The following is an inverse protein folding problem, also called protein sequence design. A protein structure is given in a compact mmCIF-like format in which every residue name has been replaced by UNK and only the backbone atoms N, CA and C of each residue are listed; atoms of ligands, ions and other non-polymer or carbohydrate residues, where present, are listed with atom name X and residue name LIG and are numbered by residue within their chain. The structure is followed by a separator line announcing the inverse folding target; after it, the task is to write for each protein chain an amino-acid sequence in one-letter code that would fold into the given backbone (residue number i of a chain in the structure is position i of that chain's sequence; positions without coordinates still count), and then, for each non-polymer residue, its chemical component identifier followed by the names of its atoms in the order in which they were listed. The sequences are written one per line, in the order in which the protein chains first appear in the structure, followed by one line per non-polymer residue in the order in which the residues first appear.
data_IF_275640729760
#
_entry.id   IF_275640729760
#
_cell.length_a   1.000
_cell.length_b   1.000
_cell.length_c   1.000
_cell.angle_alpha   90.00
_cell.angle_beta   90.00
_cell.angle_gamma   90.00
#
_symmetry.space_group_name_H-M   'P 1'
#
loop_
_entity.id
_entity.type
_entity.pdbx_description
1 polymer ?
#
# COMPACT_ATOMS: atom_id res chain seq x y z
N UNK A 1 10.39 -12.46 10.03
CA UNK A 1 9.73 -11.27 10.12
C UNK A 1 10.02 -10.01 10.86
N UNK A 2 10.41 -8.83 10.48
CA UNK A 2 10.61 -7.79 11.21
C UNK A 2 9.32 -7.02 11.69
N UNK A 3 9.17 -6.23 12.63
CA UNK A 3 7.15 -6.28 13.12
C UNK A 3 8.21 -4.79 13.73
N UNK A 4 7.19 -3.52 13.07
CA UNK A 4 7.30 -2.28 13.65
C UNK A 4 5.93 -1.65 13.41
N UNK A 5 6.10 -0.61 14.60
CA UNK A 5 5.05 0.42 14.74
C UNK A 5 3.94 0.72 13.75
N UNK A 6 2.98 1.30 13.32
CA UNK A 6 2.01 1.92 12.37
C UNK A 6 2.76 3.74 12.93
N UNK A 7 3.65 4.46 12.77
CA UNK A 7 3.47 5.62 12.82
C UNK A 7 3.74 5.28 14.79
N UNK A 8 3.31 6.03 15.21
CA UNK A 8 3.45 6.33 16.55
C UNK A 8 1.96 5.67 17.26
N UNK A 9 1.31 4.69 16.12
CA UNK A 9 0.45 4.24 17.30
C UNK A 9 1.11 2.88 18.03
N UNK A 10 0.09 2.21 18.87
CA UNK A 10 0.65 1.20 19.23
C UNK A 10 0.62 -0.22 18.35
N UNK A 11 -0.12 -0.18 17.33
CA UNK A 11 -0.51 -2.02 16.48
C UNK A 11 1.17 -1.39 15.64
N UNK A 12 1.76 -3.12 15.74
CA UNK A 12 2.47 -3.66 14.91
C UNK A 12 2.31 -4.30 13.94
N UNK A 13 2.79 -3.95 12.86
CA UNK A 13 2.42 -4.43 11.19
C UNK A 13 4.01 -5.06 10.68
N UNK A 14 3.90 -6.37 10.31
CA UNK A 14 5.13 -6.61 9.61
C UNK A 14 5.71 -5.91 8.87
N UNK A 15 7.02 -5.57 8.82
CA UNK A 15 7.66 -4.93 7.80
C UNK A 15 6.86 -5.15 6.54
N UNK A 16 7.09 -6.62 6.05
CA UNK A 16 6.50 -6.73 4.51
C UNK A 16 5.14 -6.73 4.98
N UNK A 17 3.51 -6.31 4.07
CA UNK A 17 2.41 -6.59 4.04
C UNK A 17 2.06 -6.99 2.59
N UNK A 18 1.14 -7.63 2.65
CA UNK A 18 0.12 -8.66 1.41
C UNK A 18 -1.42 -7.80 0.69
N UNK A 19 -0.82 -7.49 -0.64
CA UNK A 19 -2.03 -6.50 -0.73
C UNK A 19 -2.57 -7.58 -2.18
N UNK A 20 -4.07 -7.25 -2.59
CA UNK A 20 -4.76 -7.95 -2.63
C UNK A 20 -5.32 -7.10 -5.09
N UNK A 21 -4.68 -6.18 -5.14
CA UNK A 21 -5.08 -5.16 -5.95
C UNK A 21 -4.06 -6.27 -7.24
N UNK A 22 -5.69 -5.75 -8.37
CA UNK A 22 -5.64 -6.60 -9.78
C UNK A 22 -5.06 -7.69 -9.71
N UNK A 23 -4.71 -8.78 -8.65
CA UNK A 23 -4.74 -9.92 -8.32
C UNK A 23 -5.91 -10.74 -8.10
N UNK A 24 -6.32 -10.42 -6.92
CA UNK A 24 -7.62 -11.10 -6.26
C UNK A 24 -9.19 -10.87 -6.70
N UNK A 25 -9.96 -11.82 -7.63
CA UNK A 25 -11.14 -11.64 -7.78
C UNK A 25 -11.31 -11.02 -9.31
N UNK A 26 -9.43 -10.71 -10.19
CA UNK A 26 -9.59 -11.07 -11.28
C UNK A 26 -8.46 -11.72 -12.35
N UNK A 27 -7.22 -11.58 -11.31
CA UNK A 27 -6.36 -11.94 -12.60
C UNK A 27 -5.87 -13.49 -11.96
N UNK A 28 -6.06 -13.78 -11.15
CA UNK A 28 -6.00 -15.80 -10.08
C UNK A 28 -6.84 -15.59 -9.94
N UNK A 29 -7.09 -17.11 -9.91
CA UNK A 29 -7.91 -18.08 -9.12
C UNK A 29 -8.00 -18.13 -7.35
N UNK A 30 -8.97 -18.74 -6.84
CA UNK A 30 -9.03 -18.12 -5.54
C UNK A 30 -7.95 -19.38 -4.86
N UNK A 31 -7.68 -20.36 -5.78
CA UNK A 31 -6.51 -21.50 -4.94
C UNK A 31 -5.17 -21.10 -5.05
N UNK A 32 -4.68 -20.20 -6.43
CA UNK A 32 -3.53 -19.25 -6.27
C UNK A 32 -3.68 -18.26 -5.05
N UNK A 33 -4.50 -17.75 -4.98
CA UNK A 33 -5.23 -16.42 -3.39
C UNK A 33 -4.94 -16.78 -2.54
N UNK A 34 -5.76 -18.42 -1.88
CA UNK A 34 -5.39 -19.12 -0.38
C UNK A 34 -3.92 -19.22 -0.75
N UNK A 35 -3.25 -19.88 -1.39
CA UNK A 35 -1.87 -19.84 -1.51
C UNK A 35 -0.56 -19.17 -1.09
N UNK A 36 -0.85 -17.49 -1.45
CA UNK A 36 -0.33 -16.88 -1.29
C UNK A 36 -0.68 -16.01 -0.23
N UNK A 37 -2.04 -16.09 0.11
CA UNK A 37 -2.11 -15.82 1.64
C UNK A 37 -1.43 -16.20 3.22
N UNK A 38 -1.50 -17.85 2.83
CA UNK A 38 -0.67 -18.25 3.53
C UNK A 38 0.43 -18.66 3.40
N UNK A 39 1.20 -18.75 2.49
CA UNK A 39 2.72 -18.21 2.43
C UNK A 39 3.05 -17.22 3.22
N UNK A 40 2.29 -15.83 2.73
CA UNK A 40 2.47 -14.69 3.49
C UNK A 40 2.41 -14.75 5.21
N UNK A 41 1.12 -15.48 5.81
CA UNK A 41 0.83 -15.59 6.86
C UNK A 41 2.07 -16.15 7.43
N UNK A 42 2.63 -17.75 6.96
CA UNK A 42 3.25 -18.65 7.63
C UNK A 42 4.72 -17.65 7.19
N UNK A 43 5.16 -16.92 6.48
CA UNK A 43 6.12 -15.90 6.86
C UNK A 43 6.02 -14.94 7.71
N UNK A 44 5.64 -14.93 8.51
CA UNK A 44 4.96 -14.24 9.32
C UNK A 44 4.75 -12.69 9.01
N UNK A 45 4.30 -12.54 7.65
CA UNK A 45 3.26 -11.32 7.73
C UNK A 45 1.88 -11.02 8.08
N UNK A 46 1.41 -10.23 8.83
CA UNK A 46 -0.24 -10.13 9.68
C UNK A 46 -0.42 -9.27 8.82
N UNK A 47 -0.01 -8.18 7.81
CA UNK A 47 -0.81 -7.08 8.02
C UNK A 47 -1.62 -7.74 6.28
N UNK A 48 -2.91 -7.62 5.63
CA UNK A 48 -3.29 -7.61 4.57
C UNK A 48 -4.26 -6.48 3.97
N UNK A 49 -3.83 -6.00 2.75
CA UNK A 49 -4.29 -4.97 2.23
C UNK A 49 -5.76 -5.52 1.06
N UNK A 50 -6.63 -4.72 1.42
CA UNK A 50 -8.00 -4.76 0.14
C UNK A 50 -8.55 -3.25 0.04
N UNK A 51 -9.33 -3.10 -0.70
CA UNK A 51 -10.25 -1.95 -1.06
C UNK A 51 -11.54 -2.59 -1.91
N UNK A 52 -12.65 -1.72 -1.37
CA UNK A 52 -14.10 -1.99 -2.15
C UNK A 52 -14.49 -2.18 -3.65
N UNK A 53 -13.33 -1.16 -3.88
CA UNK A 53 -13.16 -1.37 -5.24
C UNK A 53 -12.85 -2.55 -6.30
N UNK A 54 -11.31 -3.14 -5.59
CA UNK A 54 -10.88 -4.23 -6.20
C UNK A 54 -11.86 -5.20 -6.60
N UNK A 55 -12.01 -5.19 -8.03
CA UNK A 55 -12.32 -6.28 -8.91
C UNK A 55 -13.94 -5.90 -7.87
N UNK A 56 -14.33 -4.92 -8.16
CA UNK A 56 -15.86 -4.35 -7.74
C UNK A 56 -16.27 -5.04 -6.18
N UNK A 57 -15.52 -5.48 -5.46
CA UNK A 57 -16.04 -6.12 -4.29
C UNK A 57 -15.05 -7.43 -3.76
N UNK A 58 -15.37 -8.47 -5.32
CA UNK A 58 -14.97 -8.95 -5.32
C UNK A 58 -13.82 -9.92 -4.52
N UNK A 59 -12.46 -8.65 -4.60
CA UNK A 59 -11.29 -9.17 -3.89
C UNK A 59 -11.30 -9.40 -2.58
N UNK A 60 -12.38 -8.66 -2.09
CA UNK A 60 -12.58 -8.18 -0.52
C UNK A 60 -13.32 -9.91 0.27
N UNK A 61 -14.55 -10.44 -1.18
CA UNK A 61 -15.07 -11.98 -0.84
C UNK A 61 -14.16 -12.58 -0.64
N UNK A 62 -13.37 -12.76 -1.99
CA UNK A 62 -11.92 -13.86 -1.92
C UNK A 62 -10.95 -13.92 -0.55
N UNK A 63 -10.77 -12.89 0.19
CA UNK A 63 -9.76 -12.54 0.76
C UNK A 63 -10.30 -12.86 2.11
N UNK A 64 -11.56 -12.63 2.87
CA UNK A 64 -12.62 -12.65 3.54
C UNK A 64 -13.07 -14.38 4.06
N UNK A 65 -13.23 -14.89 2.42
CA UNK A 65 -13.41 -16.53 2.29
C UNK A 65 -12.17 -17.62 3.03
N UNK A 66 -11.01 -16.69 2.91
CA UNK A 66 -9.76 -17.32 3.00
C UNK A 66 -9.35 -17.28 4.62
N UNK A 67 -9.95 -15.65 4.58
CA UNK A 67 -9.32 -15.93 6.16
C UNK A 67 -10.94 -16.69 6.92
N UNK A 68 -12.07 -16.74 6.69
CA UNK A 68 -13.17 -17.23 7.59
C UNK A 68 -12.44 -18.74 7.39
N UNK A 69 -11.81 -19.67 6.24
CA UNK A 69 -11.71 -20.90 6.07
C UNK A 69 -10.49 -21.06 6.81
N UNK A 70 -8.97 -20.28 6.70
CA UNK A 70 -7.68 -20.94 7.59
C UNK A 70 -7.82 -21.00 8.74
N UNK A 71 -8.85 -21.31 10.20
CA UNK A 71 -8.55 -20.93 11.24
C UNK A 71 -7.62 -20.10 11.61
N UNK A 72 -6.90 -19.10 11.11
CA UNK A 72 -5.95 -18.54 11.79
C UNK A 72 -6.99 -17.08 12.94
N UNK A 73 -6.36 -16.88 14.31
CA UNK A 73 -6.53 -16.35 15.23
C UNK A 73 -7.22 -14.98 14.70
N UNK A 74 -8.01 -14.22 14.80
CA UNK A 74 -8.80 -12.79 14.66
C UNK A 74 -7.44 -12.01 15.22
N UNK A 75 -7.11 -12.17 16.46
CA UNK A 75 -5.95 -10.98 16.86
C UNK A 75 -4.43 -11.21 16.18
N UNK A 76 -4.21 -12.56 15.46
CA UNK A 76 -2.94 -12.61 14.69
C UNK A 76 -2.57 -11.91 13.44
N UNK A 77 -3.46 -11.39 12.83
CA UNK A 77 -3.39 -10.30 11.71
C UNK A 77 -4.21 -9.00 11.83
N UNK A 78 -4.18 -7.75 11.07
CA UNK A 78 -4.49 -6.61 10.33
C UNK A 78 -5.61 -7.00 9.29
N UNK A 79 -6.50 -6.81 9.23
CA UNK A 79 -6.65 -6.54 7.87
C UNK A 79 -7.04 -4.87 7.62
N UNK A 80 -7.08 -4.27 6.03
CA UNK A 80 -7.35 -3.17 5.75
C UNK A 80 -8.67 -3.55 4.87
N UNK A 81 -9.53 -2.29 4.35
CA UNK A 81 -10.08 -2.05 3.56
C UNK A 81 -10.11 -0.52 2.98
N UNK A 82 -10.81 0.01 2.02
CA UNK A 82 -11.03 1.51 1.45
C UNK A 82 -11.86 1.98 0.87
N UNK A 83 -12.75 3.15 1.27
CA UNK A 83 -13.35 3.58 0.83
C UNK A 83 -13.31 4.66 0.05
N UNK A 84 -13.62 4.45 -0.94
CA UNK A 84 -14.37 5.87 -2.15
C UNK A 84 -15.18 5.63 -3.33
N UNK A 85 -14.35 4.49 -4.09
CA UNK A 85 -14.94 4.51 -5.69
C UNK A 85 -16.67 3.77 -5.51
N UNK A 86 -16.97 3.11 -4.39
CA UNK A 86 -17.88 2.14 -4.62
C UNK A 86 -17.59 0.60 -4.78
N UNK A 87 -18.24 -0.23 -4.93
CA UNK A 87 -18.43 -1.28 -5.71
C UNK A 87 -19.90 -1.55 -6.43
N UNK A 88 -20.42 -1.32 -6.24
CA UNK A 88 -22.00 -1.00 -7.03
C UNK A 88 -21.47 0.49 -7.46
N UNK A 89 -21.15 0.66 -8.86
CA UNK A 89 -21.54 1.60 -9.78
C UNK A 89 -22.60 1.77 -10.41
N UNK A 90 -23.44 3.06 -9.93
CA UNK A 90 -24.36 3.38 -10.59
C UNK A 90 -25.08 4.52 -10.12
N UNK A 91 -24.99 5.18 -8.94
CA UNK A 91 -25.68 6.37 -8.26
C UNK A 91 -24.90 7.02 -7.61
N UNK A 92 -25.09 8.73 -7.41
CA UNK A 92 -24.35 9.36 -6.84
C UNK A 92 -23.80 9.54 -5.57
N UNK A 93 -24.70 8.70 -4.05
CA UNK A 93 -24.05 8.94 -3.10
C UNK A 93 -23.28 7.36 -2.44
N UNK A 94 -23.02 6.45 -4.39
CA UNK A 94 -22.28 5.56 -3.90
C UNK A 94 -20.64 6.05 -3.86
N UNK A 95 -20.03 7.00 -4.19
CA UNK A 95 -18.69 7.22 -4.35
C UNK A 95 -18.52 8.21 -3.55
N UNK A 96 -17.43 8.63 -3.30
CA UNK A 96 -16.95 9.87 -2.08
C UNK A 96 -16.49 9.37 -0.57
N UNK A 97 -16.25 10.52 0.05
CA UNK A 97 -16.25 10.24 1.10
C UNK A 97 -17.02 10.93 2.38
N UNK A 98 -18.05 11.34 1.81
CA UNK A 98 -19.86 11.46 2.85
C UNK A 98 -19.60 10.63 3.43
N UNK A 99 -19.96 11.32 4.36
CA UNK A 99 -20.63 10.20 5.46
C UNK A 99 -21.78 9.25 5.51
N UNK A 100 -22.58 9.34 4.85
CA UNK A 100 -23.31 8.18 3.65
C UNK A 100 -22.14 6.83 3.27
N UNK A 101 -21.80 7.44 2.90
CA UNK A 101 -20.38 6.65 1.73
C UNK A 101 -19.62 5.85 2.39
N UNK A 102 -19.07 6.51 3.48
CA UNK A 102 -18.15 6.16 4.50
C UNK A 102 -18.66 4.46 5.08
N UNK A 103 -20.35 5.44 5.93
CA UNK A 103 -20.79 4.21 6.94
C UNK A 103 -21.03 2.87 5.88
N UNK A 104 -21.85 3.25 4.72
CA UNK A 104 -22.33 1.98 3.84
C UNK A 104 -20.84 1.25 3.56
N UNK A 105 -20.33 1.84 2.74
CA UNK A 105 -18.64 1.01 2.64
C UNK A 105 -18.08 0.15 3.52
N UNK A 106 -17.80 1.35 4.69
CA UNK A 106 -17.98 -0.01 6.09
C UNK A 106 -18.58 -1.03 6.10
N UNK A 107 -19.96 -0.74 6.38
CA UNK A 107 -20.67 -2.18 6.63
C UNK A 107 -20.57 -2.78 5.44
N UNK A 108 -20.69 -2.67 4.14
CA UNK A 108 -20.22 -3.79 3.21
C UNK A 108 -18.94 -4.60 3.39
N UNK A 109 -18.11 -3.42 3.35
CA UNK A 109 -16.71 -4.22 3.90
C UNK A 109 -16.51 -5.06 4.68
N UNK A 110 -17.01 -5.06 5.80
CA UNK A 110 -17.20 -6.06 7.15
C UNK A 110 -17.89 -7.14 6.35
N UNK A 111 -18.86 -7.19 5.73
CA UNK A 111 -19.70 -7.95 5.18
C UNK A 111 -18.66 -9.20 4.20
N UNK A 112 -18.32 -8.48 3.26
CA UNK A 112 -17.46 -9.04 2.36
C UNK A 112 -16.07 -9.43 2.91
N UNK A 113 -15.50 -9.03 3.86
CA UNK A 113 -14.01 -9.60 5.00
C UNK A 113 -14.70 -10.85 5.64
N UNK A 114 -15.76 -10.91 5.75
CA UNK A 114 -16.33 -11.80 6.87
C UNK A 114 -15.64 -11.12 8.13
N UNK A 115 -15.32 -10.46 8.57
CA UNK A 115 -14.74 -9.70 10.00
C UNK A 115 -16.21 -8.88 10.74
N UNK A 116 -15.72 -8.93 11.61
CA UNK A 116 -16.46 -8.28 12.86
C UNK A 116 -15.86 -6.92 13.26
N UNK A 117 -14.78 -6.27 12.64
CA UNK A 117 -13.61 -4.99 12.79
C UNK A 117 -12.71 -5.35 11.62
N UNK A 118 -12.79 -3.82 11.19
CA UNK A 118 -11.78 -3.69 10.40
C UNK A 118 -10.28 -2.64 10.92
N UNK A 119 -8.68 -3.26 10.89
CA UNK A 119 -8.16 -2.90 11.62
C UNK A 119 -8.01 -1.41 11.44
N UNK A 120 -7.36 -1.55 9.62
CA UNK A 120 -6.83 -0.20 9.16
C UNK A 120 -8.16 0.07 8.08
N UNK A 121 -9.02 1.32 8.37
CA UNK A 121 -9.50 1.90 7.28
C UNK A 121 -9.25 3.20 6.93
N UNK A 122 -9.49 3.12 5.42
CA UNK A 122 -8.58 4.14 4.62
C UNK A 122 -9.74 4.75 3.55
N UNK A 123 -9.48 6.26 3.72
CA UNK A 123 -10.16 7.56 3.19
C UNK A 123 -8.93 6.88 1.63
N UNK A 124 -9.74 6.04 0.04
CA UNK A 124 -8.84 5.54 -0.52
C UNK A 124 -8.19 6.45 -1.14
N UNK A 125 -9.45 8.09 -1.92
CA UNK A 125 -8.47 8.94 -2.39
C UNK A 125 -8.92 10.52 -1.77
N UNK A 126 -8.50 11.56 -2.05
CA UNK A 126 -9.23 12.83 -1.44
C UNK A 126 -10.49 12.90 -1.91
N UNK A 127 -11.58 13.35 -1.20
CA UNK A 127 -12.53 14.13 -1.97
C UNK A 127 -13.00 14.88 -2.15
N UNK A 128 -12.66 15.99 -3.09
CA UNK A 128 -12.89 17.48 -3.59
C UNK A 128 -14.67 18.45 -3.04
N UNK A 129 -14.91 16.72 -2.91
CA UNK A 129 -16.74 17.54 -2.73
C UNK A 129 -17.44 17.29 -1.44
N UNK A 130 -16.36 16.83 -0.22
CA UNK A 130 -17.13 16.18 0.91
C UNK A 130 -15.69 17.22 1.63
N UNK A 131 -16.39 18.06 2.31
CA UNK A 131 -15.66 18.66 3.88
C UNK A 131 -14.59 17.63 4.61
N UNK A 132 -13.65 17.66 4.48
CA UNK A 132 -12.66 17.22 5.89
C UNK A 132 -13.31 16.99 6.95
N UNK A 133 -13.83 17.81 7.26
CA UNK A 133 -14.70 17.77 8.62
C UNK A 133 -15.99 16.38 8.86
N UNK A 134 -16.38 16.47 7.73
CA UNK A 134 -17.47 15.21 7.97
C UNK A 134 -16.78 14.36 7.66
N UNK A 135 -15.84 13.68 6.84
CA UNK A 135 -14.86 12.56 6.72
C UNK A 135 -14.48 11.85 8.05
N UNK A 136 -14.06 13.20 8.56
CA UNK A 136 -13.45 12.88 10.05
C UNK A 136 -14.32 12.50 10.70
N UNK A 137 -15.56 12.94 11.10
CA UNK A 137 -16.50 12.55 11.89
C UNK A 137 -16.74 11.41 11.75
N UNK A 138 -17.14 10.96 10.34
CA UNK A 138 -18.03 9.79 10.25
C UNK A 138 -16.61 8.88 10.43
N UNK A 139 -15.40 8.71 9.95
CA UNK A 139 -14.43 8.00 10.70
C UNK A 139 -14.39 7.34 12.22
N UNK A 140 -14.32 9.02 13.35
CA UNK A 140 -14.31 8.77 14.45
C UNK A 140 -15.54 8.28 14.68
N UNK A 141 -16.68 8.63 13.91
CA UNK A 141 -18.12 7.34 14.53
C UNK A 141 -17.91 5.73 14.38
N UNK A 142 -16.99 5.43 13.20
CA UNK A 142 -16.90 4.17 13.14
C UNK A 142 -15.49 3.41 13.89
N UNK A 143 -14.75 4.43 14.40
CA UNK A 143 -14.20 3.99 15.69
C UNK A 143 -15.19 3.82 17.11
N UNK A 144 -16.24 4.78 17.51
CA UNK A 144 -16.66 4.28 18.39
C UNK A 144 -17.92 3.59 18.27
N UNK A 145 -18.24 2.83 16.86
CA UNK A 145 -19.13 1.79 16.75
C UNK A 145 -18.09 0.39 17.12
N UNK A 146 -16.89 0.78 17.11
CA UNK A 146 -16.27 -0.56 17.25
C UNK A 146 -15.81 -1.11 15.71
N UNK A 147 -16.26 -0.81 15.01
CA UNK A 147 -16.26 -0.95 12.84
C UNK A 147 -15.05 -1.21 12.82
N UNK A 148 -13.53 -0.05 13.23
CA UNK A 148 -12.35 0.07 12.57
C UNK A 148 -11.46 0.58 13.91
N UNK A 149 -10.61 0.56 14.43
CA UNK A 149 -9.78 0.51 15.08
C UNK A 149 -9.00 1.63 14.77
N UNK A 150 -8.41 2.40 13.52
CA UNK A 150 -7.61 2.82 13.04
C UNK A 150 -8.25 3.33 11.88
N UNK A 151 -8.15 4.57 11.71
CA UNK A 151 -8.50 5.30 9.72
C UNK A 151 -7.08 5.58 9.59
N UNK A 152 -7.08 6.20 8.27
CA UNK A 152 -5.92 6.71 7.58
C UNK A 152 -6.44 7.08 6.09
N UNK A 153 -5.16 7.70 5.67
CA UNK A 153 -5.52 8.09 3.83
C UNK A 153 -4.73 8.07 3.55
N UNK A 154 -5.38 8.24 1.72
CA UNK A 154 -4.72 6.96 0.52
C UNK A 154 -4.38 8.07 -0.44
N UNK A 155 -3.17 8.35 -1.02
CA UNK A 155 -2.90 9.64 -1.79
C UNK A 155 -3.64 10.70 -1.60
N UNK A 156 -3.48 10.99 -0.33
CA UNK A 156 -3.85 12.70 -0.21
C UNK A 156 -2.39 13.57 -0.33
N UNK A 157 -1.93 14.93 -0.18
CA UNK A 157 -1.70 15.65 -0.03
C UNK A 157 -1.41 16.20 1.92
N UNK A 158 0.01 16.93 2.19
CA UNK A 158 0.13 17.10 2.94
C UNK A 158 -0.35 18.01 4.12
N UNK A 159 -1.08 18.82 2.90
CA UNK A 159 -2.03 20.14 3.15
C UNK A 159 -3.26 19.45 4.09
N UNK A 160 -3.98 17.79 3.14
CA UNK A 160 -5.39 17.10 3.53
C UNK A 160 -4.87 16.73 4.89
N UNK A 161 -3.66 16.30 4.93
CA UNK A 161 -3.86 15.30 6.21
C UNK A 161 -3.33 16.40 7.47
N UNK A 162 -2.67 17.21 7.52
CA UNK A 162 -2.77 18.54 8.49
C UNK A 162 -4.08 19.29 8.26
N UNK A 163 -5.05 19.17 7.54
CA UNK A 163 -5.88 19.53 7.87
C UNK A 163 -6.93 18.74 8.59
N UNK A 164 -7.05 17.93 8.56
CA UNK A 164 -7.54 16.63 8.99
C UNK A 164 -7.14 16.16 10.16
N UNK A 165 -5.78 16.61 10.42
CA UNK A 165 -5.45 16.52 12.44
C UNK A 165 -5.87 17.41 12.81
N UNK A 166 -5.43 19.04 12.14
CA UNK A 166 -6.12 20.13 12.97
C UNK A 166 -7.63 20.35 13.27
N UNK A 167 -8.37 19.47 12.33
CA UNK A 167 -10.00 19.58 12.72
C UNK A 167 -10.04 18.53 14.18
N UNK A 168 -9.28 17.32 13.68
CA UNK A 168 -9.31 16.02 14.98
C UNK A 168 -8.88 17.05 16.55
N UNK A 169 -8.22 17.61 16.46
CA UNK A 169 -7.36 17.59 17.50
C UNK A 169 -8.42 18.89 17.97
N UNK A 170 -9.02 20.15 17.56
CA UNK A 170 -9.79 20.99 17.59
C UNK A 170 -11.14 20.55 18.26
N UNK A 171 -11.50 19.60 17.97
CA UNK A 171 -12.71 18.73 18.32
C UNK A 171 -12.28 17.54 19.23
N UNK A 172 -11.36 17.23 19.84
CA UNK A 172 -11.27 15.92 20.67
C UNK A 172 -11.77 14.76 19.90
N UNK A 173 -11.28 14.66 18.71
CA UNK A 173 -11.35 13.41 17.63
C UNK A 173 -10.17 12.71 17.18
N UNK A 174 -9.94 11.22 16.80
CA UNK A 174 -8.93 10.78 16.68
C UNK A 174 -8.76 11.23 15.14
N UNK A 175 -7.73 11.68 15.19
CA UNK A 175 -7.07 11.97 13.66
C UNK A 175 -6.18 10.81 12.59
N UNK A 176 -6.26 10.77 11.36
CA UNK A 176 -5.40 9.81 10.74
C UNK A 176 -4.29 9.10 11.36
N UNK A 177 -4.43 8.23 11.50
CA UNK A 177 -3.05 7.20 12.13
C UNK A 177 -1.72 6.83 10.91
N UNK A 178 -2.14 6.88 9.91
CA UNK A 178 -0.97 6.52 8.81
C UNK A 178 -1.81 6.99 7.73
N UNK A 179 -0.77 7.15 6.32
CA UNK A 179 -1.08 7.03 5.19
C UNK A 179 -0.68 6.27 3.98
N UNK A 180 -1.53 6.13 3.11
CA UNK A 180 -0.73 5.23 1.87
C UNK A 180 -0.56 5.62 0.66
N UNK A 181 0.65 6.10 0.46
CA UNK A 181 1.22 6.74 -0.48
C UNK A 181 2.01 5.90 -1.55
N UNK A 182 2.41 6.08 -2.78
CA UNK A 182 3.24 5.41 -3.51
C UNK A 182 4.34 5.36 -3.18
N UNK A 183 5.33 4.62 -3.06
CA UNK A 183 6.83 4.67 -2.89
C UNK A 183 7.51 3.53 -3.78
N UNK A 184 8.64 4.05 -4.36
CA UNK A 184 10.04 3.41 -4.76
C UNK A 184 10.90 4.34 -5.60
N UNK A 185 11.60 3.19 -6.32
CA UNK A 185 13.18 4.01 -6.45
C UNK A 185 12.53 5.05 -7.44
N UNK A 186 11.64 5.09 -8.64
CA UNK A 186 11.06 6.25 -9.17
C UNK A 186 10.06 7.31 -8.61
N UNK A 187 9.70 7.01 -7.29
CA UNK A 187 8.38 7.95 -6.56
C UNK A 187 8.87 8.20 -4.91
N UNK A 188 9.21 9.04 -4.88
CA UNK A 188 10.27 9.63 -3.53
C UNK A 188 9.23 10.91 -3.01
N UNK A 189 8.82 11.50 -3.89
CA UNK A 189 8.75 12.89 -3.16
C UNK A 189 7.33 13.13 -1.82
N UNK A 190 6.23 12.58 -2.01
CA UNK A 190 5.70 12.44 -0.43
C UNK A 190 6.59 11.73 0.32
N UNK A 191 7.20 10.94 0.56
CA UNK A 191 7.63 10.67 1.37
C UNK A 191 9.36 10.96 1.86
N UNK A 192 10.08 11.56 0.79
CA UNK A 192 11.02 12.18 1.05
C UNK A 192 11.30 13.78 1.72
N UNK A 193 10.49 14.29 0.82
CA UNK A 193 9.64 15.62 1.13
C UNK A 193 8.46 16.20 1.48
N UNK A 194 7.49 15.52 1.07
CA UNK A 194 6.16 16.36 1.25
C UNK A 194 5.59 15.47 3.10
N UNK A 195 5.82 14.87 3.49
CA UNK A 195 5.20 14.37 4.61
C UNK A 195 6.30 14.21 5.67
N UNK A 196 7.49 15.40 5.70
CA UNK A 196 8.38 15.05 6.92
C UNK A 196 8.47 15.51 7.96
N UNK A 197 7.48 16.56 8.05
CA UNK A 197 6.77 17.21 8.77
C UNK A 197 5.41 16.28 9.96
N UNK A 198 4.82 15.45 8.62
CA UNK A 198 3.75 14.71 9.49
C UNK A 198 4.09 13.89 10.33
N UNK A 199 5.64 13.22 9.67
CA UNK A 199 5.80 12.07 10.61
C UNK A 199 7.04 12.90 11.78
N UNK A 200 7.62 13.87 12.17
CA UNK A 200 8.21 14.22 12.96
C UNK A 200 6.76 14.67 14.09
N UNK A 201 5.87 15.11 13.74
CA UNK A 201 5.07 16.46 14.25
C UNK A 201 3.97 15.67 14.91
N UNK A 202 3.28 14.70 14.03
CA UNK A 202 2.46 13.85 14.18
C UNK A 202 2.66 12.72 14.42
N UNK A 203 3.86 11.94 14.17
CA UNK A 203 3.91 10.28 13.67
C UNK A 203 3.88 9.94 13.13
N UNK A 204 3.29 10.18 11.69
CA UNK A 204 2.33 9.75 11.01
C UNK A 204 2.92 8.15 10.61
N UNK A 205 2.27 7.11 10.59
CA UNK A 205 3.02 6.00 10.09
C UNK A 205 2.56 5.90 8.44
N UNK A 206 3.07 5.00 7.55
CA UNK A 206 2.93 4.86 6.55
C UNK A 206 3.18 3.17 6.34
N UNK A 207 1.81 3.08 4.86
CA UNK A 207 1.73 1.37 4.73
C UNK A 207 2.17 1.50 2.85
N UNK A 208 3.70 1.64 2.37
CA UNK A 208 3.66 2.05 1.15
C UNK A 208 3.33 1.13 -0.02
N UNK A 209 3.25 1.49 -1.11
CA UNK A 209 2.33 0.73 -2.15
C UNK A 209 3.22 0.71 -3.48
N UNK A 210 2.79 0.26 -4.37
CA UNK A 210 3.87 -0.37 -5.87
C UNK A 210 5.23 -0.35 -5.85
N UNK A 211 5.74 -0.91 -4.89
CA UNK A 211 7.47 -1.00 -4.27
C UNK A 211 7.78 -1.36 -5.61
N UNK A 212 7.72 -1.67 -6.45
CA UNK A 212 7.93 -2.32 -8.20
C UNK A 212 7.69 -1.85 -8.69
N UNK A 213 6.92 -0.41 -8.61
CA UNK A 213 6.50 -0.20 -9.88
C UNK A 213 5.70 -0.75 -10.96
N UNK A 214 4.69 -1.44 -10.90
CA UNK A 214 4.38 -1.93 -11.65
C UNK A 214 4.90 -3.41 -11.97
N UNK A 215 6.10 -3.70 -11.74
CA UNK A 215 6.97 -4.45 -12.46
C UNK A 215 7.78 -4.12 -13.53
N UNK A 216 8.55 -3.18 -13.38
CA UNK A 216 9.14 -1.92 -13.84
C UNK A 216 10.57 -2.71 -13.05
N UNK A 217 10.56 -2.29 -12.06
CA UNK A 217 11.50 -2.92 -10.72
C UNK A 217 12.05 -4.28 -10.79
N UNK A 218 11.15 -5.12 -11.78
CA UNK A 218 12.08 -6.41 -11.62
C UNK A 218 12.81 -6.73 -13.16
N UNK A 219 13.44 -5.64 -13.48
CA UNK A 219 13.79 -5.77 -14.71
C UNK A 219 13.32 -6.62 -15.90
N UNK A 220 11.97 -6.85 -15.99
CA UNK A 220 11.22 -8.26 -16.70
C UNK A 220 11.12 -7.05 -17.80
N UNK A 221 11.32 -6.00 -18.31
CA UNK A 221 10.84 -4.77 -19.13
C UNK A 221 12.09 -4.05 -19.88
N UNK A 222 13.30 -4.76 -19.74
CA UNK A 222 14.34 -4.38 -20.32
C UNK A 222 14.66 -4.46 -21.58
N UNK A 223 14.10 -5.50 -21.93
CA UNK A 223 14.36 -5.81 -23.44
C UNK A 223 13.16 -5.97 -24.73
N UNK A 224 11.86 -6.22 -23.75
CA UNK A 224 10.84 -6.26 -24.62
C UNK A 224 9.35 -6.96 -23.30
N UNK A 225 8.52 -6.88 -23.58
CA UNK A 225 7.03 -6.79 -23.21
C UNK A 225 6.66 -8.09 -22.92
N UNK A 226 6.81 -8.59 -21.47
CA UNK A 226 6.58 -10.51 -21.98
C UNK A 226 5.27 -10.88 -21.97
N UNK A 227 4.57 -11.82 -22.48
CA UNK A 227 3.38 -11.95 -22.29
C UNK A 227 2.85 -12.56 -21.05
N UNK A 228 1.66 -12.52 -20.66
CA UNK A 228 1.03 -12.64 -19.40
C UNK A 228 1.47 -11.71 -17.94
N UNK A 229 1.56 -10.47 -18.66
CA UNK A 229 2.41 -9.65 -17.30
C UNK A 229 0.97 -8.19 -17.21
N UNK A 230 0.84 -8.08 -15.99
CA UNK A 230 -0.39 -6.65 -15.77
C UNK A 230 -0.62 -5.80 -16.86
N UNK A 231 0.58 -5.39 -17.29
CA UNK A 231 0.46 -4.55 -18.63
C UNK A 231 -0.03 -4.91 -19.58
N UNK A 232 -0.64 -6.04 -19.96
CA UNK A 232 -1.57 -6.72 -21.03
C UNK A 232 -2.62 -6.88 -20.86
N UNK A 233 -3.28 -6.63 -19.22
CA UNK A 233 -4.26 -6.72 -19.04
C UNK A 233 -5.54 -5.62 -19.55
N UNK A 234 -7.16 -6.35 -20.05
CA UNK A 234 -7.17 -5.43 -20.62
C UNK A 234 -8.05 -4.48 -19.81
N UNK A 235 -8.12 -2.90 -20.02
CA UNK A 235 -8.22 -1.73 -19.41
C UNK A 235 -7.60 -1.31 -18.73
N UNK A 236 -5.71 -1.86 -19.07
CA UNK A 236 -4.89 -1.38 -18.28
C UNK A 236 -3.66 -0.17 -18.91
N UNK A 237 -4.27 -0.04 -20.21
CA UNK A 237 -3.63 1.01 -21.31
C UNK A 237 -2.82 1.70 -20.64
N UNK A 238 -3.30 2.76 -19.40
CA UNK A 238 -3.21 3.83 -18.63
C UNK A 238 -2.06 3.45 -17.76
N UNK A 239 -1.88 1.98 -17.55
CA UNK A 239 -0.81 1.73 -16.83
C UNK A 239 0.05 1.44 -17.28
N UNK A 240 -0.02 0.54 -18.36
CA UNK A 240 1.52 0.42 -19.70
C UNK A 240 2.11 1.47 -20.14
N UNK A 241 1.29 2.89 -20.59
CA UNK A 241 1.89 3.82 -20.56
C UNK A 241 2.51 4.95 -19.51
N UNK A 242 1.96 4.79 -18.40
CA UNK A 242 2.44 4.98 -17.26
C UNK A 242 3.39 4.59 -16.49
N UNK A 243 3.73 3.34 -16.93
CA UNK A 243 5.08 2.05 -16.47
C UNK A 243 6.28 2.24 -17.34
N UNK A 244 5.86 2.48 -18.80
CA UNK A 244 6.81 2.22 -20.02
C UNK A 244 6.92 3.63 -20.83
N UNK A 245 6.24 4.48 -20.52
CA UNK A 245 6.11 5.34 -21.67
C UNK A 245 7.24 6.27 -21.29
N UNK A 246 8.43 6.24 -20.35
CA UNK A 246 9.54 7.45 -19.84
C UNK A 246 10.60 6.15 -20.01
N UNK A 247 11.20 6.46 -21.23
CA UNK A 247 12.73 5.52 -21.85
C UNK A 247 13.48 5.69 -20.72
N UNK A 248 13.97 7.22 -20.10
CA UNK A 248 15.05 7.41 -19.45
C UNK A 248 14.74 6.07 -17.83
N UNK A 249 13.38 5.98 -17.25
CA UNK A 249 12.76 5.14 -16.28
C UNK A 249 13.83 3.26 -16.76
N UNK A 250 13.92 3.14 -17.99
CA UNK A 250 13.94 1.82 -18.55
C UNK A 250 15.11 1.79 -18.53
N UNK A 251 16.21 2.91 -18.82
CA UNK A 251 17.79 3.25 -18.78
C UNK A 251 18.18 2.91 -17.67
N UNK A 252 17.50 3.62 -16.57
CA UNK A 252 18.01 3.82 -15.06
C UNK A 252 17.38 2.17 -14.91
N UNK A 253 16.65 1.59 -14.51
CA UNK A 253 16.06 0.21 -14.76
C UNK A 253 16.85 -0.79 -14.99
N UNK A 254 17.96 -0.73 -16.03
CA UNK A 254 18.82 -1.59 -16.56
C UNK A 254 19.93 -1.24 -15.37
N UNK A 255 20.90 0.38 -15.11
CA UNK A 255 21.49 0.10 -14.76
C UNK A 255 21.20 -0.60 -13.37
N UNK A 256 20.22 -0.41 -12.44
CA UNK A 256 19.77 -0.61 -11.39
C UNK A 256 19.86 -2.18 -11.25
N UNK A 257 19.36 -3.10 -12.28
CA UNK A 257 19.60 -4.47 -12.58
C UNK A 257 20.98 -4.75 -12.58
N UNK A 258 21.93 -3.95 -13.75
CA UNK A 258 23.45 -4.18 -13.24
C UNK A 258 24.26 -4.57 -11.60
N UNK A 259 23.77 -3.33 -11.28
CA UNK A 259 23.96 -3.19 -9.34
C UNK A 259 23.32 -4.53 -8.82
N UNK A 260 22.14 -5.01 -8.98
CA UNK A 260 21.63 -5.25 -8.09
C UNK A 260 22.36 -7.11 -8.23
N UNK A 261 22.92 -7.29 -9.55
CA UNK A 261 23.77 -8.48 -9.91
C UNK A 261 24.75 -8.65 -9.29
N UNK A 262 25.55 -7.46 -9.50
CA UNK A 262 27.06 -7.32 -8.37
C UNK A 262 26.63 -7.58 -7.44
N UNK A 263 25.57 -6.94 -6.36
CA UNK A 263 24.90 -7.80 -4.99
C UNK A 263 24.62 -9.51 -5.01
N UNK A 264 24.62 -9.81 -5.70
CA UNK A 264 24.31 -11.19 -5.53
C UNK A 264 22.68 -11.33 -5.41
N UNK A 265 22.11 -10.16 -5.58
CA UNK A 265 20.59 -10.27 -5.76
C UNK A 265 19.34 -9.75 -6.79
N UNK A 266 18.14 -10.35 -6.66
CA UNK A 266 17.42 -10.07 -7.75
C UNK A 266 17.01 -8.67 -7.47
N UNK A 267 16.62 -7.81 -8.90
CA UNK A 267 16.55 -6.44 -8.95
C UNK A 267 15.11 -6.03 -7.89
N UNK A 268 13.94 -6.86 -7.52
CA UNK A 268 12.98 -6.76 -7.29
C UNK A 268 13.09 -6.40 -5.52
N UNK A 269 14.01 -7.14 -4.97
CA UNK A 269 14.83 -7.36 -3.70
C UNK A 269 15.13 -6.35 -3.34
N UNK A 270 16.34 -5.36 -4.36
CA UNK A 270 17.15 -4.45 -4.04
C UNK A 270 15.87 -3.32 -4.13
N UNK A 271 14.64 -3.08 -4.52
CA UNK A 271 13.80 -2.37 -4.63
C UNK A 271 13.06 -2.13 -3.10
N UNK A 272 12.73 -3.47 -3.02
CA UNK A 272 11.42 -3.73 -1.90
C UNK A 272 12.60 -2.87 -0.57
N UNK A 273 14.01 -3.99 -0.18
CA UNK A 273 14.80 -3.91 0.86
C UNK A 273 15.11 -2.40 0.50
N UNK A 274 15.40 -1.49 -0.47
CA UNK A 274 15.35 -0.22 -0.86
C UNK A 274 14.20 1.01 0.20
N UNK A 275 13.22 0.46 -0.40
CA UNK A 275 11.86 0.76 0.77
C UNK A 275 12.06 1.07 1.67
N UNK A 276 12.26 -0.28 1.88
CA UNK A 276 12.23 -0.74 3.78
C UNK A 276 13.56 0.14 4.99
N UNK A 277 14.30 0.59 3.73
CA UNK A 277 16.00 1.73 4.45
C UNK A 277 14.83 2.74 4.95
N UNK A 278 14.23 3.31 4.40
CA UNK A 278 13.36 4.72 5.12
C UNK A 278 12.72 4.27 6.08
N UNK A 279 13.46 5.08 7.38
CA UNK A 279 12.76 4.79 9.08
C UNK A 279 11.30 5.07 8.99
N UNK A 280 10.26 5.92 8.33
CA UNK A 280 9.07 6.15 8.12
C UNK A 280 8.37 5.39 7.40
N UNK A 281 9.17 4.43 6.79
CA UNK A 281 7.67 2.84 6.13
C UNK A 281 7.64 2.17 7.07
N UNK A 282 6.30 2.73 7.86
CA UNK A 282 6.36 0.47 8.61
C UNK A 282 5.94 -0.64 8.25
N UNK A 283 5.49 -0.32 6.75
CA UNK A 283 5.32 -2.19 5.91
C UNK A 283 5.17 -1.39 4.23
N UNK A 284 5.89 -1.90 3.87
CA UNK A 284 6.09 -2.44 2.31
C UNK A 284 4.73 -3.49 1.85
N UNK A 285 3.66 -2.83 0.93
CA UNK A 285 2.50 -3.47 0.19
C UNK A 285 3.17 -4.79 -0.53
N UNK A 286 3.21 -5.57 -0.81
CA UNK A 286 3.63 -6.68 -2.27
C UNK A 286 2.81 -7.18 -2.57
N UNK A 287 2.40 -7.44 -3.87
CA UNK A 287 1.95 -8.00 -4.60
C UNK A 287 2.32 -8.77 -5.29
N UNK A 288 1.71 -10.59 -5.81
CA UNK A 288 2.22 -11.00 -6.56
C UNK A 288 0.92 -12.11 -7.30
N UNK A 289 1.42 -12.50 -8.26
CA UNK A 289 0.44 -13.45 -8.93
C UNK A 289 1.04 -14.93 -9.62
N UNK A 290 2.20 -15.12 -8.81
CA UNK A 290 2.72 -16.28 -8.15
C UNK A 290 3.35 -16.64 -6.98
N UNK A 291 3.44 -18.19 -6.37
CA UNK A 291 4.52 -18.21 -5.25
C UNK A 291 5.49 -17.64 -5.24
N UNK A 292 6.24 -17.93 -6.30
CA UNK A 292 7.95 -17.33 -6.67
C UNK A 292 8.13 -16.33 -6.77
N UNK A 293 7.08 -15.55 -7.20
CA UNK A 293 7.48 -13.79 -6.70
C UNK A 293 7.03 -13.36 -5.54
N UNK A 294 6.23 -13.85 -4.90
CA UNK A 294 5.76 -13.53 -3.29
C UNK A 294 6.79 -14.19 -2.75
N UNK A 295 7.35 -15.36 -2.40
CA UNK A 295 8.67 -15.54 -1.98
C UNK A 295 10.18 -15.19 -1.87
N UNK A 296 10.31 -14.61 -3.38
CA UNK A 296 11.26 -13.35 -3.53
C UNK A 296 11.16 -12.45 -3.07
N UNK A 297 10.11 -11.60 -2.84
CA UNK A 297 9.88 -10.39 -2.58
C UNK A 297 9.53 -10.38 -0.98
N UNK A 298 9.33 -11.75 -0.31
CA UNK A 298 9.45 -11.82 1.27
C UNK A 298 10.85 -11.80 1.96
N UNK A 299 11.95 -12.74 0.94
CA UNK A 299 13.43 -12.05 1.20
C UNK A 299 14.17 -11.26 0.99
N UNK A 300 13.05 -9.97 0.75
CA UNK A 300 14.28 -8.50 0.62
C UNK A 300 14.50 -7.86 1.47
N UNK A 301 13.71 -8.65 3.10
CA UNK A 301 13.95 -7.84 4.41
C UNK A 301 15.27 -8.58 4.80
N UNK A 302 15.97 -9.65 3.70
CA UNK A 302 17.61 -10.08 4.19
C UNK A 302 18.49 -9.44 3.81
N UNK A 303 17.96 -8.58 2.12
CA UNK A 303 18.90 -7.71 1.56
C UNK A 303 19.24 -6.09 2.34
N UNK A 304 18.60 -6.15 2.96
CA UNK A 304 18.60 -4.66 4.05
C UNK A 304 19.71 -3.98 4.53
N UNK A 305 20.57 -5.23 4.76
CA UNK A 305 22.15 -5.13 4.94
C UNK A 305 22.95 -5.40 3.92
N UNK A 306 22.57 -5.18 3.13
CA UNK A 306 23.40 -5.33 2.24
C UNK A 306 23.58 -3.56 1.21
N UNK A 307 22.77 -2.97 1.99
CA UNK A 307 22.11 -1.61 1.07
C UNK A 307 22.94 -0.60 1.68
N UNK A 308 24.72 -1.09 1.77
CA UNK A 308 25.25 -0.04 2.57
C UNK A 308 25.21 0.96 1.96
N UNK A 309 25.98 2.66 2.80
CA UNK A 309 26.32 3.74 2.20
C UNK A 309 26.83 3.79 0.87
N UNK A 310 27.93 3.11 0.51
CA UNK A 310 28.20 3.12 -0.86
C UNK A 310 27.42 2.75 -1.49
N UNK A 311 26.71 1.34 -1.65
CA UNK A 311 25.42 1.33 -2.65
C UNK A 311 24.23 2.05 -2.85
N UNK A 312 23.99 2.23 -1.48
CA UNK A 312 23.05 3.97 -1.78
C UNK A 312 23.02 4.81 -2.50
N UNK A 313 24.73 5.30 -2.45
CA UNK A 313 25.25 6.24 -3.48
C UNK A 313 25.58 6.09 -4.74
N UNK A 314 25.47 4.82 -5.26
CA UNK A 314 25.67 4.57 -6.23
C UNK A 314 23.75 4.53 -6.78
N UNK A 315 23.14 3.85 -5.86
CA UNK A 315 21.90 4.19 -6.33
C UNK A 315 21.10 5.82 -6.47
N UNK A 316 21.28 6.26 -5.89
CA UNK A 316 21.10 7.79 -5.78
C UNK A 316 21.64 8.57 -6.90
N UNK A 317 22.85 7.91 -7.63
CA UNK A 317 24.05 8.60 -8.82
C UNK A 317 22.91 7.86 -9.71
N UNK A 318 22.34 6.68 -9.73
CA UNK A 318 21.90 5.96 -11.05
C UNK A 318 20.39 6.78 -11.26
N UNK A 319 19.58 7.01 -10.05
CA UNK A 319 18.71 7.37 -10.14
C UNK A 319 18.26 9.04 -10.24
N UNK A 320 19.22 9.39 -10.00
CA UNK A 320 19.19 11.32 -10.12
C UNK A 320 18.10 11.90 -9.63
N UNK A 321 17.17 11.61 -8.77
CA UNK A 321 16.08 11.46 -8.84
C UNK A 321 15.83 11.98 -7.22
N UNK A 322 16.58 12.29 -6.47
CA UNK A 322 16.98 12.83 -4.86
C UNK A 322 15.90 13.91 -4.57
N UNK A 323 14.80 13.98 -3.80
CA UNK A 323 13.92 15.08 -3.88
C UNK A 323 15.12 16.39 -3.17
N UNK A 324 14.37 17.59 -3.80
CA UNK A 324 15.33 18.45 -2.91
C UNK A 324 14.79 19.11 -1.76
N UNK A 325 15.35 19.06 -0.27
CA UNK A 325 14.56 19.57 0.42
C UNK A 325 14.46 21.31 0.35
N UNK A 326 13.57 22.16 0.88
CA UNK A 326 13.56 23.67 1.03
C UNK A 326 14.76 23.97 2.05
N UNK A 327 15.24 24.74 1.44
CA UNK A 327 16.58 25.50 2.35
C UNK A 327 15.92 26.62 3.28
N UNK A 328 14.89 26.89 3.64
CA UNK A 328 14.16 27.13 5.01
C UNK A 328 12.64 27.11 5.54
#
# INVERSE_FOLDING_TARGET
MIYRRLGKSGLQVSALSFGSWITFGKQIDTKVSTQLMHMAYDAGVNFFDNAEIYARGASEEVMGKIISESGWARSSYCVSSKVFFGYETNKPNQTGLSRKHIMEGCNAALKRLRVEYIDLFFCHRPDKNTPIEETVWAMNTLIQQGKIFYWGTSEWSADEIMQAFAFAERNQLIGPSMEQPQYNLFERQKMEREFLLLFRDYGLGTTVWSPLASGLLTGKYNSSIPEGTRLQIEGMDWLKERTLGDASRINKTIELFTLAKELGVPLSQLAVAWCLKNPHVSTVILGASKPEQLKQTLDSINVMELLTDEVMQKIEVILNNKPVLPAF
#
